data_IF_312995925553
#
_entry.id   IF_312995925553
#
_cell.length_a   1.000
_cell.length_b   1.000
_cell.length_c   1.000
_cell.angle_alpha   90.00
_cell.angle_beta   90.00
_cell.angle_gamma   90.00
#
_symmetry.space_group_name_H-M   'P 1'
#
loop_
_entity.id
_entity.type
_entity.pdbx_description
1 polymer ?
#
# COMPACT_ATOMS: atom_id res chain seq x y z
N UNK A 1 23.88 6.18 38.36
CA UNK A 1 23.54 8.19 38.89
C UNK A 1 23.87 8.45 37.78
N UNK A 2 25.36 8.91 37.29
CA UNK A 2 25.44 9.90 36.45
C UNK A 2 25.60 9.64 35.34
N UNK A 3 25.56 8.62 34.66
CA UNK A 3 26.22 8.10 33.73
C UNK A 3 24.13 7.36 32.88
N UNK A 4 23.71 7.22 34.09
CA UNK A 4 21.99 6.99 33.96
C UNK A 4 21.21 8.01 33.46
N UNK A 5 21.57 9.63 34.03
CA UNK A 5 20.98 10.36 34.04
C UNK A 5 21.35 11.15 32.63
N UNK A 6 22.35 10.49 32.01
CA UNK A 6 23.01 11.46 30.74
C UNK A 6 21.82 10.41 29.60
N UNK A 7 21.73 9.29 29.70
CA UNK A 7 21.55 8.10 28.88
C UNK A 7 19.50 8.52 28.79
N UNK A 8 18.90 8.83 30.18
CA UNK A 8 17.46 9.44 30.06
C UNK A 8 17.31 10.81 29.26
N UNK A 9 18.49 11.99 29.50
CA UNK A 9 18.37 13.20 29.08
C UNK A 9 18.95 13.03 27.39
N UNK A 10 19.19 12.07 26.54
CA UNK A 10 19.69 11.66 25.57
C UNK A 10 18.64 10.57 24.65
N UNK A 11 17.81 10.16 25.61
CA UNK A 11 16.04 9.20 25.08
C UNK A 11 15.13 10.42 25.15
N UNK A 12 15.33 11.64 25.88
CA UNK A 12 14.35 12.43 25.94
C UNK A 12 14.29 13.46 24.92
N UNK A 13 15.87 13.98 24.54
CA UNK A 13 15.95 14.77 23.77
C UNK A 13 15.55 13.97 21.66
N UNK A 14 15.54 12.58 21.81
CA UNK A 14 15.43 11.89 20.59
C UNK A 14 13.64 11.88 20.77
N UNK A 15 13.06 11.62 21.66
CA UNK A 15 11.53 11.74 21.65
C UNK A 15 11.05 12.58 21.48
N UNK A 16 11.28 13.83 21.66
CA UNK A 16 10.87 15.12 21.79
C UNK A 16 11.13 15.69 19.81
N UNK A 17 12.67 15.45 19.20
CA UNK A 17 12.54 15.01 17.82
C UNK A 17 11.50 14.19 16.74
N UNK A 18 11.48 12.76 17.15
CA UNK A 18 10.45 12.14 16.68
C UNK A 18 9.37 12.96 16.67
N UNK A 19 8.44 13.68 17.76
CA UNK A 19 7.01 13.98 18.14
C UNK A 19 6.98 15.42 17.37
N UNK A 20 7.84 15.66 16.94
CA UNK A 20 8.25 17.28 16.16
C UNK A 20 7.90 16.68 14.67
N UNK A 21 9.10 15.87 14.04
CA UNK A 21 8.52 15.18 12.88
C UNK A 21 7.56 14.84 12.73
N UNK A 22 6.60 13.83 13.33
CA UNK A 22 5.42 13.27 13.68
C UNK A 22 4.27 14.21 12.83
N UNK A 23 4.44 15.66 13.59
CA UNK A 23 3.66 16.66 13.67
C UNK A 23 3.87 17.41 12.64
N UNK A 24 5.17 17.90 12.27
CA UNK A 24 5.23 18.38 10.64
C UNK A 24 4.65 17.66 9.52
N UNK A 25 4.65 16.52 10.01
CA UNK A 25 4.17 15.44 8.87
C UNK A 25 2.37 15.82 9.11
N UNK A 26 1.91 15.47 9.73
CA UNK A 26 0.70 15.70 10.40
C UNK A 26 -0.29 16.92 9.14
N UNK A 27 0.86 18.19 9.66
CA UNK A 27 0.34 19.40 8.92
C UNK A 27 0.04 19.20 7.38
N UNK A 28 1.62 18.77 6.81
CA UNK A 28 1.72 18.40 5.69
C UNK A 28 0.56 17.37 5.12
N UNK A 29 0.35 16.71 5.54
CA UNK A 29 -0.90 15.60 5.18
C UNK A 29 -1.99 16.42 5.19
N UNK A 30 -2.50 17.30 6.62
CA UNK A 30 -3.73 18.19 6.03
C UNK A 30 -3.91 19.25 5.36
N UNK A 31 -2.85 19.51 5.07
CA UNK A 31 -2.56 20.30 3.75
C UNK A 31 -2.63 19.92 2.17
N UNK A 32 -1.93 18.44 1.85
CA UNK A 32 -2.27 17.89 0.74
C UNK A 32 -3.66 17.48 0.51
N UNK A 33 -4.62 17.02 1.71
CA UNK A 33 -5.78 16.56 1.72
C UNK A 33 -6.65 17.79 1.08
N UNK A 34 -6.48 18.91 1.94
CA UNK A 34 -7.23 20.15 1.50
C UNK A 34 -7.14 20.50 -0.01
N UNK A 35 -5.91 20.60 -0.70
CA UNK A 35 -5.43 20.97 -1.80
C UNK A 35 -6.15 20.11 -2.71
N UNK A 36 -6.08 18.57 -2.14
CA UNK A 36 -6.59 17.86 -3.27
C UNK A 36 -8.44 17.97 -3.24
N UNK A 37 -8.78 18.01 -1.98
CA UNK A 37 -10.11 18.20 -1.93
C UNK A 37 -10.76 19.57 -2.94
N UNK A 38 -9.61 20.93 -2.90
CA UNK A 38 -9.97 22.20 -3.97
C UNK A 38 -9.93 21.81 -4.88
N UNK A 39 -8.86 20.93 -5.24
CA UNK A 39 -8.66 20.81 -6.80
C UNK A 39 -9.99 19.58 -7.52
N UNK A 40 -10.59 18.48 -6.66
CA UNK A 40 -12.05 17.90 -6.82
C UNK A 40 -12.93 18.72 -7.21
N UNK A 41 -13.20 19.84 -6.28
CA UNK A 41 -14.44 20.72 -6.18
C UNK A 41 -14.26 21.60 -7.31
N UNK A 42 -13.50 22.11 -8.51
CA UNK A 42 -13.12 23.10 -9.12
C UNK A 42 -13.54 22.43 -10.39
N UNK A 43 -14.73 23.81 -10.83
CA UNK A 43 -14.88 23.15 -12.38
C UNK A 43 -14.56 24.94 -12.90
N UNK A 44 -13.74 24.51 -14.19
CA UNK A 44 -13.46 22.99 -15.05
C UNK A 44 -12.96 22.28 -14.29
N UNK A 45 -12.98 21.04 -14.55
CA UNK A 45 -12.45 19.75 -14.19
C UNK A 45 -10.68 20.00 -13.94
N UNK A 46 -9.82 19.39 -13.44
CA UNK A 46 -8.29 19.80 -13.84
C UNK A 46 -7.43 19.90 -14.60
N UNK A 47 -7.31 20.69 -15.45
CA UNK A 47 -5.80 20.23 -16.85
C UNK A 47 -4.99 18.88 -16.40
N UNK A 48 -4.51 18.47 -17.59
CA UNK A 48 -3.88 17.15 -17.22
C UNK A 48 -2.35 17.65 -16.30
N UNK A 49 -1.99 19.07 -16.81
CA UNK A 49 -0.77 19.54 -16.44
C UNK A 49 -0.57 19.68 -14.53
N UNK A 50 -2.20 20.05 -14.10
CA UNK A 50 -2.36 20.58 -13.03
C UNK A 50 -2.08 18.66 -11.99
N UNK A 51 -2.53 17.75 -12.40
CA UNK A 51 -2.62 16.18 -12.57
C UNK A 51 -1.55 15.81 -12.52
N UNK A 52 -0.64 16.16 -13.70
CA UNK A 52 0.51 15.90 -13.23
C UNK A 52 1.61 16.31 -12.43
N UNK A 53 1.25 17.69 -11.90
CA UNK A 53 2.14 18.42 -10.83
C UNK A 53 1.49 17.94 -9.65
N UNK A 54 0.24 17.70 -9.12
CA UNK A 54 -0.05 16.83 -8.04
C UNK A 54 0.73 15.27 -7.84
N UNK A 55 0.77 14.56 -8.88
CA UNK A 55 1.18 13.27 -8.62
C UNK A 55 2.47 13.46 -8.51
N UNK A 56 3.54 14.24 -8.75
CA UNK A 56 4.95 14.62 -8.67
C UNK A 56 5.24 15.25 -7.21
N UNK A 57 3.83 15.87 -7.12
CA UNK A 57 4.54 16.37 -5.28
C UNK A 57 3.90 15.22 -4.23
N UNK A 58 3.01 14.36 -4.57
CA UNK A 58 2.89 13.27 -3.66
C UNK A 58 3.78 12.29 -3.96
N UNK A 59 4.63 12.15 -5.31
CA UNK A 59 6.09 11.48 -5.22
C UNK A 59 7.12 12.00 -4.13
N UNK A 60 7.07 13.02 -4.51
CA UNK A 60 8.34 13.71 -3.82
C UNK A 60 7.95 13.81 -2.09
N UNK A 61 6.74 13.94 -1.71
CA UNK A 61 6.26 13.24 -0.51
C UNK A 61 6.37 12.25 0.20
N UNK A 62 6.34 11.19 -1.11
CA UNK A 62 6.70 10.05 -0.68
C UNK A 62 8.56 9.35 -0.70
N UNK A 63 9.17 10.23 -1.53
CA UNK A 63 10.94 9.70 -1.18
C UNK A 63 11.03 10.37 0.07
N UNK A 64 10.81 11.21 0.49
CA UNK A 64 11.34 11.89 1.89
C UNK A 64 10.93 10.97 3.01
N UNK A 65 9.62 9.89 3.18
CA UNK A 65 9.07 9.54 4.16
C UNK A 65 10.13 7.74 3.93
N UNK A 66 10.18 7.63 2.86
CA UNK A 66 11.14 6.40 2.57
C UNK A 66 12.17 6.18 3.60
N UNK A 67 13.17 7.00 3.45
CA UNK A 67 14.83 7.46 3.94
C UNK A 67 14.29 7.49 5.32
N UNK A 68 13.25 8.02 5.87
CA UNK A 68 13.12 8.42 7.37
C UNK A 68 12.29 7.17 8.17
N UNK A 69 11.83 6.14 7.19
CA UNK A 69 11.19 4.37 7.50
C UNK A 69 12.38 3.85 7.19
N UNK A 70 13.34 4.13 6.38
CA UNK A 70 14.73 2.91 6.62
C UNK A 70 15.62 2.91 7.68
N UNK A 71 15.63 4.82 8.12
CA UNK A 71 16.12 5.02 9.30
C UNK A 71 15.83 4.11 10.77
N UNK A 72 14.66 4.24 10.88
CA UNK A 72 13.52 3.57 11.79
C UNK A 72 13.51 2.05 11.93
N UNK A 73 13.42 1.72 10.37
CA UNK A 73 13.82 0.07 10.53
C UNK A 73 14.74 -0.66 10.76
N UNK A 74 16.21 0.19 10.54
CA UNK A 74 17.01 -0.45 11.22
C UNK A 74 17.07 -0.71 12.74
N UNK A 75 16.89 1.08 13.40
CA UNK A 75 16.92 0.88 14.76
C UNK A 75 16.15 -0.01 15.62
N UNK A 76 15.25 -0.39 14.65
CA UNK A 76 13.71 -1.28 15.30
C UNK A 76 14.32 -2.79 14.96
N UNK A 77 15.13 -2.99 14.27
CA UNK A 77 15.66 -4.07 13.62
C UNK A 77 16.99 -4.32 14.96
N UNK A 78 17.87 -3.69 15.48
CA UNK A 78 18.96 -3.86 16.03
C UNK A 78 18.35 -4.12 18.01
N UNK A 79 16.72 -3.43 18.17
CA UNK A 79 16.34 -3.53 19.58
C UNK A 79 15.69 -4.62 18.86
N UNK A 80 15.03 -5.29 18.10
CA UNK A 80 14.85 -6.85 17.74
C UNK A 80 16.27 -7.30 18.13
N UNK A 81 16.87 -7.41 17.33
CA UNK A 81 18.50 -8.37 17.91
C UNK A 81 18.62 -8.06 19.52
N UNK A 82 18.68 -7.62 19.98
CA UNK A 82 18.90 -7.18 21.38
C UNK A 82 17.65 -7.61 22.43
N UNK A 83 16.18 -7.63 22.24
CA UNK A 83 15.30 -8.43 22.26
C UNK A 83 15.77 -10.07 22.19
N UNK A 84 16.40 -10.52 21.54
CA UNK A 84 16.58 -11.52 20.71
C UNK A 84 17.63 -12.39 21.55
N UNK A 85 18.57 -11.65 21.43
CA UNK A 85 19.82 -11.59 22.21
C UNK A 85 19.22 -12.19 23.65
N UNK A 86 18.62 -11.46 24.46
CA UNK A 86 18.00 -11.31 25.76
C UNK A 86 17.60 -12.55 26.34
N UNK A 87 16.53 -12.85 25.51
CA UNK A 87 15.54 -14.29 25.49
C UNK A 87 15.46 -14.75 24.39
N UNK A 88 16.19 -14.95 23.93
CA UNK A 88 15.61 -16.19 22.52
C UNK A 88 14.56 -16.91 21.76
N UNK A 89 14.10 -17.38 23.56
CA UNK A 89 12.91 -18.51 23.47
C UNK A 89 12.24 -17.71 23.51
N UNK A 90 11.67 -16.64 24.18
CA UNK A 90 10.68 -15.53 24.77
C UNK A 90 10.42 -15.08 23.31
N UNK A 91 11.20 -14.61 22.17
CA UNK A 91 11.34 -13.84 21.29
C UNK A 91 10.59 -14.79 20.10
N UNK A 92 11.24 -15.92 19.64
CA UNK A 92 10.74 -16.93 18.95
C UNK A 92 9.28 -16.75 19.13
N UNK A 93 8.87 -16.87 20.64
CA UNK A 93 7.05 -17.14 20.60
C UNK A 93 6.75 -16.09 20.28
N UNK A 94 7.16 -14.75 20.07
CA UNK A 94 6.02 -13.33 20.35
C UNK A 94 6.54 -13.14 18.57
N UNK A 95 7.70 -13.78 17.92
CA UNK A 95 7.80 -13.91 16.27
C UNK A 95 6.66 -14.88 15.67
N UNK A 96 6.75 -16.14 16.48
CA UNK A 96 5.64 -16.85 15.45
C UNK A 96 4.24 -16.29 15.82
N UNK A 97 3.59 -15.99 16.95
CA UNK A 97 2.42 -15.31 16.82
C UNK A 97 1.94 -13.78 16.32
N UNK A 98 3.25 -13.23 16.20
CA UNK A 98 2.71 -12.09 15.28
C UNK A 98 2.80 -12.63 13.81
N UNK A 99 3.63 -13.32 13.40
CA UNK A 99 3.29 -14.07 11.72
C UNK A 99 2.27 -14.46 11.53
N UNK A 100 1.64 -15.34 12.91
CA UNK A 100 0.25 -16.14 12.44
C UNK A 100 -1.04 -14.99 12.25
N UNK A 101 -0.95 -13.82 13.25
CA UNK A 101 -1.67 -12.75 13.29
C UNK A 101 -1.37 -12.26 12.27
N UNK A 102 -0.44 -11.63 11.48
CA UNK A 102 -0.60 -11.61 10.44
C UNK A 102 -1.08 -12.25 9.05
N UNK A 103 -0.82 -12.92 9.01
CA UNK A 103 -1.28 -14.63 8.05
C UNK A 103 -2.80 -14.31 8.24
N UNK A 104 -3.90 -14.44 9.55
CA UNK A 104 -4.55 -14.52 9.61
C UNK A 104 -5.39 -13.05 9.35
N UNK A 105 -4.87 -11.94 9.39
CA UNK A 105 -5.39 -10.55 9.42
C UNK A 105 -5.75 -10.06 8.06
N UNK A 106 -4.33 -10.46 6.95
CA UNK A 106 -4.48 -10.77 5.85
C UNK A 106 -5.16 -11.75 5.08
N UNK A 107 -5.41 -12.38 5.46
CA UNK A 107 -6.09 -13.76 4.65
C UNK A 107 -5.66 -14.59 4.17
N UNK A 108 -3.89 -14.73 4.38
CA UNK A 108 -3.10 -15.04 3.80
C UNK A 108 -2.84 -16.36 4.59
N UNK A 109 -2.70 -17.31 3.90
CA UNK A 109 -2.20 -19.36 3.98
C UNK A 109 -0.90 -19.58 4.17
N UNK A 110 -0.73 -20.37 4.89
CA UNK A 110 0.80 -20.53 4.95
C UNK A 110 1.14 -21.43 3.27
N UNK A 111 0.30 -22.08 2.77
CA UNK A 111 0.89 -22.34 1.30
C UNK A 111 0.83 -21.10 0.27
N UNK A 112 0.07 -19.92 0.34
CA UNK A 112 0.33 -18.75 -0.27
C UNK A 112 1.58 -17.90 -0.31
N UNK A 113 2.49 -18.55 0.72
CA UNK A 113 3.77 -17.82 1.07
C UNK A 113 5.18 -18.48 -0.17
N UNK A 114 5.80 -17.95 -0.17
CA UNK A 114 6.87 -18.90 -1.20
C UNK A 114 7.83 -20.04 -0.80
N UNK A 115 7.70 -21.23 -1.26
CA UNK A 115 8.73 -22.24 -0.48
C UNK A 115 9.83 -22.15 0.44
N UNK A 116 10.59 -21.22 -0.26
CA UNK A 116 11.19 -20.48 0.94
C UNK A 116 10.98 -19.79 2.43
N UNK A 117 10.10 -19.19 2.30
CA UNK A 117 8.95 -18.57 3.77
C UNK A 117 8.47 -19.77 4.38
N UNK A 118 7.81 -20.60 3.61
CA UNK A 118 7.22 -21.66 4.44
C UNK A 118 8.75 -22.76 4.87
N UNK A 119 9.32 -23.20 4.27
CA UNK A 119 10.21 -23.68 5.07
C UNK A 119 10.73 -22.62 6.45
N UNK A 120 10.99 -21.33 5.97
CA UNK A 120 11.73 -20.71 7.53
C UNK A 120 10.48 -20.47 8.07
N UNK A 121 9.43 -20.71 8.27
CA UNK A 121 8.26 -20.40 9.34
C UNK A 121 8.55 -22.01 9.78
N UNK A 122 8.51 -22.68 9.34
CA UNK A 122 8.61 -24.43 9.56
C UNK A 122 9.74 -24.24 10.78
N UNK A 123 10.68 -24.20 10.26
CA UNK A 123 12.08 -23.86 11.24
C UNK A 123 11.91 -23.01 12.28
N UNK A 124 11.68 -21.57 12.08
CA UNK A 124 10.97 -21.26 13.15
C UNK A 124 9.84 -21.61 14.49
N UNK A 125 9.08 -22.35 13.73
CA UNK A 125 7.74 -23.50 14.54
C UNK A 125 8.42 -24.15 15.03
N UNK A 126 9.61 -24.65 14.82
CA UNK A 126 10.35 -26.05 15.58
C UNK A 126 11.52 -26.12 16.72
N UNK A 127 11.93 -24.48 15.87
CA UNK A 127 13.06 -24.04 17.51
C UNK A 127 14.32 -24.08 16.89
N UNK A 128 14.30 -24.66 15.31
CA UNK A 128 15.06 -24.77 14.61
C UNK A 128 16.41 -23.74 14.32
N UNK A 129 16.11 -22.33 14.34
CA UNK A 129 16.68 -21.43 14.62
C UNK A 129 17.13 -20.67 16.12
N UNK A 130 18.60 -21.21 16.06
CA UNK A 130 19.02 -20.83 17.75
C UNK A 130 19.55 -20.09 17.91
N UNK A 131 20.48 -19.03 16.51
CA UNK A 131 20.77 -17.65 16.10
C UNK A 131 20.09 -16.77 16.37
N UNK A 132 20.06 -15.66 17.56
CA UNK A 132 19.17 -14.69 17.13
C UNK A 132 19.10 -13.40 16.27
N UNK A 133 20.24 -13.41 15.53
CA UNK A 133 20.05 -12.42 14.36
C UNK A 133 19.78 -13.19 13.13
N UNK A 134 19.84 -14.56 12.92
CA UNK A 134 18.77 -15.19 12.05
C UNK A 134 17.03 -15.18 12.80
N UNK A 135 16.81 -15.35 13.87
CA UNK A 135 15.63 -14.69 14.15
C UNK A 135 15.28 -13.88 13.85
N UNK A 136 15.74 -12.62 13.90
CA UNK A 136 14.79 -11.77 13.53
C UNK A 136 14.78 -11.26 11.78
N UNK A 137 16.08 -11.63 11.32
CA UNK A 137 16.13 -12.36 9.86
C UNK A 137 15.01 -12.82 8.92
N UNK A 138 14.36 -13.64 9.83
CA UNK A 138 13.78 -15.27 9.30
C UNK A 138 12.32 -13.98 9.71
N UNK A 139 12.06 -13.60 10.58
CA UNK A 139 10.57 -13.17 11.01
C UNK A 139 10.59 -11.84 10.26
N UNK A 140 11.51 -10.93 9.81
CA UNK A 140 11.75 -10.18 8.95
C UNK A 140 11.30 -10.66 7.75
N UNK A 141 11.82 -11.45 7.19
CA UNK A 141 11.62 -12.08 5.46
C UNK A 141 10.35 -12.38 5.07
N UNK A 142 9.78 -13.34 6.59
CA UNK A 142 8.09 -14.14 6.48
C UNK A 142 7.46 -12.68 6.42
N UNK A 143 7.32 -11.90 6.98
CA UNK A 143 6.67 -10.48 7.00
C UNK A 143 6.52 -9.78 6.19
N UNK A 144 7.75 -9.59 5.23
CA UNK A 144 8.07 -8.81 3.83
C UNK A 144 7.40 -9.31 2.70
N UNK A 145 7.02 -11.32 3.15
CA UNK A 145 6.83 -12.09 1.81
C UNK A 145 4.89 -11.73 2.48
N UNK A 146 4.60 -12.41 3.52
CA UNK A 146 3.42 -11.98 3.84
C UNK A 146 2.65 -10.63 3.04
N UNK A 147 3.22 -9.57 3.10
CA UNK A 147 2.77 -8.10 2.64
C UNK A 147 2.93 -8.10 0.97
N UNK A 148 3.96 -9.03 0.60
CA UNK A 148 3.69 -8.97 -1.23
C UNK A 148 2.89 -9.89 -1.56
N UNK A 149 2.74 -10.75 -0.89
CA UNK A 149 1.30 -11.87 -1.47
C UNK A 149 0.12 -10.93 -0.87
N UNK A 150 -0.42 -10.27 -0.06
CA UNK A 150 -1.13 -9.80 0.47
C UNK A 150 -1.55 -8.58 -0.83
N UNK A 151 -0.84 -7.97 -1.47
CA UNK A 151 -0.79 -6.99 -2.17
C UNK A 151 -0.75 -7.80 -3.68
N UNK A 152 -0.62 -8.72 -4.08
CA UNK A 152 -0.43 -9.25 -5.00
C UNK A 152 -1.79 -10.44 -4.99
N UNK A 153 -1.97 -10.81 -4.27
CA UNK A 153 -3.66 -11.30 -4.06
C UNK A 153 -4.29 -9.84 -4.12
N UNK A 154 -4.54 -9.07 -3.49
CA UNK A 154 -5.32 -7.65 -4.24
C UNK A 154 -5.20 -6.95 -5.14
N UNK A 155 -4.37 -7.14 -6.10
CA UNK A 155 -4.32 -6.49 -7.25
C UNK A 155 -5.10 -7.91 -8.34
N UNK A 156 -4.76 -8.81 -7.80
CA UNK A 156 -5.18 -10.20 -8.84
C UNK A 156 -7.27 -10.33 -8.36
N UNK A 157 -7.59 -10.26 -7.68
CA UNK A 157 -8.97 -9.53 -6.85
C UNK A 157 -9.57 -8.39 -7.94
N UNK A 158 -8.96 -7.84 -7.60
CA UNK A 158 -9.39 -6.36 -8.45
C UNK A 158 -9.02 -6.05 -10.22
N UNK A 159 -8.10 -6.76 -10.39
CA UNK A 159 -8.24 -7.48 -11.86
C UNK A 159 -9.69 -7.99 -12.11
N UNK A 160 -9.47 -9.61 -11.68
CA UNK A 160 -10.73 -10.41 -11.82
C UNK A 160 -12.01 -9.37 -12.30
N UNK A 161 -12.43 -8.02 -10.82
CA UNK A 161 -13.88 -8.30 -10.33
C UNK A 161 -13.75 -6.43 -11.78
N UNK A 162 -12.71 -5.71 -12.05
CA UNK A 162 -12.55 -4.63 -13.15
C UNK A 162 -12.94 -5.75 -14.53
N UNK A 163 -12.54 -6.71 -15.07
CA UNK A 163 -12.59 -7.56 -16.13
C UNK A 163 -14.11 -8.10 -16.37
N UNK A 164 -15.15 -8.31 -14.98
CA UNK A 164 -16.48 -8.61 -14.78
C UNK A 164 -17.09 -7.34 -14.93
N UNK A 165 -17.31 -6.65 -14.24
CA UNK A 165 -17.72 -5.22 -14.39
C UNK A 165 -17.44 -4.55 -15.93
N UNK A 166 -16.40 -4.40 -16.85
CA UNK A 166 -16.50 -4.26 -18.06
C UNK A 166 -17.49 -5.31 -18.62
N UNK A 167 -17.17 -6.75 -18.57
CA UNK A 167 -18.02 -7.35 -19.20
C UNK A 167 -19.69 -7.24 -19.43
N UNK A 168 -20.36 -6.68 -17.82
CA UNK A 168 -21.60 -6.70 -17.24
C UNK A 168 -22.12 -5.54 -17.83
N UNK A 169 -21.13 -4.74 -18.45
CA UNK A 169 -21.45 -3.08 -18.56
C UNK A 169 -22.24 -2.44 -17.12
N UNK A 170 -21.73 -3.01 -15.77
CA UNK A 170 -22.16 -2.45 -14.43
C UNK A 170 -21.57 -1.20 -14.27
N UNK A 171 -22.83 -0.01 -14.81
CA UNK A 171 -21.77 0.93 -14.04
C UNK A 171 -21.64 1.70 -12.33
N UNK A 172 -22.44 1.19 -11.45
CA UNK A 172 -22.24 1.19 -10.52
C UNK A 172 -21.24 0.57 -9.85
N UNK A 173 -20.68 -0.82 -10.52
CA UNK A 173 -19.52 -1.64 -10.02
C UNK A 173 -17.80 -0.99 -10.28
N UNK A 174 -18.43 -0.33 -11.62
CA UNK A 174 -17.41 0.39 -12.30
C UNK A 174 -17.13 1.65 -11.41
N UNK A 175 -18.07 2.79 -11.09
CA UNK A 175 -17.41 3.22 -10.26
C UNK A 175 -17.13 2.81 -9.00
N UNK A 176 -17.51 1.99 -8.27
CA UNK A 176 -16.95 1.78 -6.94
C UNK A 176 -15.35 0.96 -7.18
N UNK A 177 -14.84 0.65 -7.99
CA UNK A 177 -13.77 0.30 -8.35
C UNK A 177 -12.97 0.73 -8.79
N UNK A 178 -13.11 1.79 -9.58
CA UNK A 178 -12.65 2.97 -9.86
C UNK A 178 -11.79 3.59 -7.92
N UNK A 179 -12.92 3.61 -7.53
CA UNK A 179 -12.23 4.24 -5.89
C UNK A 179 -11.33 3.08 -5.79
N UNK A 180 -11.97 2.20 -5.44
CA UNK A 180 -10.72 1.15 -5.07
C UNK A 180 -9.45 1.33 -5.72
N UNK A 181 -9.33 0.92 -6.77
CA UNK A 181 -8.31 1.65 -7.12
C UNK A 181 -7.21 2.87 -7.24
N UNK A 182 -7.83 3.52 -7.24
CA UNK A 182 -7.48 5.01 -6.36
C UNK A 182 -7.22 4.92 -4.96
N UNK A 183 -7.68 4.04 -3.78
CA UNK A 183 -7.12 4.25 -3.25
C UNK A 183 -5.95 3.10 -2.63
N UNK A 184 -5.87 1.81 -3.50
CA UNK A 184 -4.64 0.85 -3.65
C UNK A 184 -3.75 1.77 -4.32
N UNK A 185 -3.82 2.74 -5.27
CA UNK A 185 -2.63 3.69 -5.53
C UNK A 185 -2.31 4.89 -4.70
N UNK A 186 -2.84 5.36 -3.85
CA UNK A 186 -2.54 6.86 -2.84
C UNK A 186 -2.36 5.82 -1.70
N UNK A 187 -2.35 4.12 -1.74
CA UNK A 187 -1.87 3.68 0.13
C UNK A 187 -0.41 3.78 0.07
N UNK A 188 -0.04 3.87 1.48
CA UNK A 188 1.02 4.12 1.59
C UNK A 188 1.92 2.98 1.83
N UNK A 189 1.00 1.50 1.17
CA UNK A 189 1.99 0.07 1.91
C UNK A 189 2.88 0.21 0.27
N UNK A 190 4.14 0.32 0.87
CA UNK A 190 5.32 0.09 0.03
C UNK A 190 5.32 -0.94 -1.04
N UNK A 191 4.67 -2.24 -0.49
CA UNK A 191 4.51 -3.54 -1.25
C UNK A 191 3.63 -3.41 -2.58
N UNK A 192 2.49 -2.21 -2.10
CA UNK A 192 1.81 -2.03 -3.49
C UNK A 192 2.54 -1.22 -4.66
N UNK A 193 3.89 -0.47 -4.51
CA UNK A 193 4.75 -0.28 -5.54
C UNK A 193 5.23 -1.22 -6.96
N UNK A 194 5.26 -2.55 -6.72
CA UNK A 194 5.49 -3.21 -7.72
C UNK A 194 4.18 -3.40 -8.25
N UNK A 195 2.99 -3.27 -7.75
CA UNK A 195 1.19 -3.69 -8.95
C UNK A 195 1.15 -2.23 -9.13
N UNK A 196 1.65 -0.94 -8.56
CA UNK A 196 1.56 0.34 -9.49
C UNK A 196 0.98 0.47 -10.80
N UNK A 197 1.90 -0.33 -11.56
CA UNK A 197 1.21 0.26 -13.24
C UNK A 197 0.05 -0.90 -13.88
N UNK A 198 -0.15 -2.04 -12.91
CA UNK A 198 -1.36 -3.12 -13.07
C UNK A 198 -2.35 -2.07 -12.94
N UNK A 199 -2.47 -1.57 -11.51
CA UNK A 199 -3.46 -0.57 -11.30
C UNK A 199 -3.77 0.64 -11.79
N UNK A 200 -2.71 1.05 -12.43
CA UNK A 200 -2.95 2.30 -13.65
C UNK A 200 -3.50 1.96 -14.60
N UNK A 201 -3.07 0.95 -14.67
CA UNK A 201 -3.94 0.51 -16.65
C UNK A 201 -5.28 -0.25 -16.30
N UNK A 202 -5.07 -1.07 -15.07
CA UNK A 202 -7.06 -1.29 -14.85
C UNK A 202 -7.90 0.39 -14.77
N UNK A 203 -7.41 0.90 -14.09
CA UNK A 203 -8.09 2.58 -13.59
C UNK A 203 -8.19 2.72 -14.93
N UNK A 204 -7.36 2.63 -16.02
CA UNK A 204 -7.66 3.85 -17.14
C UNK A 204 -8.54 2.97 -18.14
N UNK A 205 -8.64 1.34 -17.56
CA UNK A 205 -9.35 0.57 -18.65
C UNK A 205 -10.71 1.26 -18.10
N UNK A 206 -11.53 1.18 -16.72
CA UNK A 206 -12.62 1.73 -16.75
C UNK A 206 -12.67 3.05 -16.96
N UNK A 207 -11.93 4.32 -16.68
CA UNK A 207 -12.07 5.39 -17.55
C UNK A 207 -12.63 5.56 -19.01
N UNK A 208 -11.83 4.92 -19.58
CA UNK A 208 -12.28 4.66 -21.18
C UNK A 208 -13.38 3.97 -21.39
N UNK A 209 -13.92 3.19 -20.79
CA UNK A 209 -15.43 2.04 -20.92
C UNK A 209 -15.98 3.62 -20.61
N UNK A 210 -16.15 4.27 -19.86
CA UNK A 210 -17.19 5.40 -19.59
C UNK A 210 -17.18 6.58 -20.78
N UNK A 211 -15.98 6.67 -21.72
CA UNK A 211 -16.48 7.55 -22.52
C UNK A 211 -16.85 7.10 -24.19
N UNK A 212 -16.55 6.09 -24.14
CA UNK A 212 -17.23 5.33 -25.25
C UNK A 212 -18.71 4.93 -25.79
N UNK A 213 -19.14 4.58 -24.54
CA UNK A 213 -20.94 4.98 -24.25
C UNK A 213 -21.76 5.64 -24.59
N UNK A 214 -20.89 6.86 -24.49
CA UNK A 214 -21.82 7.87 -24.58
C UNK A 214 -22.65 8.59 -26.12
N UNK A 215 -21.76 8.21 -27.08
CA UNK A 215 -22.10 8.52 -28.32
C UNK A 215 -22.69 7.74 -29.63
N UNK A 216 -23.19 6.50 -28.77
CA UNK A 216 -23.95 5.75 -30.20
C UNK A 216 -25.96 5.93 -29.99
N UNK A 217 -25.98 6.58 -29.34
CA UNK A 217 -27.32 6.89 -29.47
C UNK A 217 -28.02 8.19 -30.23
N UNK A 218 -27.61 9.11 -30.99
CA UNK A 218 -28.11 9.67 -32.03
C UNK A 218 -27.76 9.84 -33.44
N UNK A 219 -28.14 8.94 -34.16
CA UNK A 219 -28.22 8.96 -35.57
C UNK A 219 -29.10 8.44 -36.57
N UNK A 220 -30.20 8.13 -36.45
CA UNK A 220 -31.13 7.32 -36.93
C UNK A 220 -32.08 8.34 -37.29
N UNK A 221 -32.37 9.33 -37.14
CA UNK A 221 -33.85 10.30 -38.18
C UNK A 221 -33.73 10.33 -39.66
N UNK A 222 -34.30 9.10 -40.15
CA UNK A 222 -35.10 8.96 -41.43
C UNK A 222 -35.17 10.16 -42.42
N UNK A 223 -33.87 9.72 -43.28
CA UNK A 223 -34.84 10.82 -44.94
C UNK A 223 -35.59 9.51 -45.48
N UNK A 224 -36.50 9.93 -45.68
CA UNK A 224 -37.81 8.93 -46.44
C UNK A 224 -37.50 9.50 -47.60
N UNK A 225 -37.02 8.78 -49.08
CA UNK A 225 -37.54 9.11 -50.34
C UNK A 225 -38.76 9.03 -50.64
N UNK A 226 -39.23 10.17 -50.90
CA UNK A 226 -40.22 9.72 -52.15
C UNK A 226 -40.30 10.23 -53.57
N UNK A 227 -40.27 8.92 -54.39
CA UNK A 227 -40.13 9.45 -55.87
C UNK A 227 -41.57 9.42 -56.29
N UNK A 228 -41.65 10.23 -57.57
CA UNK A 228 -42.66 10.70 -58.79
C UNK A 228 -43.69 12.01 -58.56
N UNK A 229 -43.93 12.49 -59.31
CA UNK A 229 -43.35 12.17 -60.90
C UNK A 229 -43.65 13.46 -61.57
#
# INVERSE_FOLDING_TARGET
>A
AAEEKKKQDQETKKQAEEQAKQQELAQKRGQAITQITTALSQEPPLSNHELNRILADIQARRHDKITAQENNQEQINNLKKEKAIADPHKYRQEAKTKIEQKLQNNGIKTEDLSPENQQALQKLKNGEIKDPNQLVETETKIKQNIYQVEAQKKITDLTSRVQQALKLKNKSHIATLKKELLAFLSSSNIYYASQKQVAENLLAQLENYSTTNHDQNNSATKSNNFPGK
#
